data_IF_942645985419
#
_entry.id   IF_942645985419
#
_cell.length_a   1.000
_cell.length_b   1.000
_cell.length_c   1.000
_cell.angle_alpha   90.00
_cell.angle_beta   90.00
_cell.angle_gamma   90.00
#
_symmetry.space_group_name_H-M   'P 1'
#
loop_
_entity.id
_entity.type
_entity.pdbx_description
1 polymer ?
#
# COMPACT_ATOMS: atom_id res chain seq x y z
N UNK A 1 48.43 21.92 -29.82
CA UNK A 1 47.58 20.85 -29.89
C UNK A 1 46.90 20.98 -28.50
N UNK A 2 45.96 21.21 -27.53
CA UNK A 2 45.40 21.43 -26.39
C UNK A 2 44.91 19.82 -26.62
N UNK A 3 45.50 19.48 -25.28
CA UNK A 3 44.89 17.74 -24.94
C UNK A 3 43.70 18.09 -24.87
N UNK A 4 42.90 17.16 -25.08
CA UNK A 4 41.45 16.50 -24.69
C UNK A 4 41.87 16.55 -23.75
N UNK A 5 40.65 15.99 -22.00
CA UNK A 5 40.46 15.71 -21.05
C UNK A 5 39.78 14.21 -21.46
N UNK A 6 40.25 12.94 -20.91
CA UNK A 6 39.84 11.82 -21.29
C UNK A 6 38.56 11.74 -19.94
N UNK A 7 37.47 11.99 -20.59
CA UNK A 7 35.90 11.56 -19.89
C UNK A 7 35.97 10.02 -19.26
N UNK A 8 36.01 9.74 -18.29
CA UNK A 8 35.99 8.08 -17.98
C UNK A 8 34.03 8.15 -18.52
N UNK A 9 34.26 7.60 -19.69
CA UNK A 9 32.79 7.29 -19.96
C UNK A 9 33.36 5.34 -20.19
N UNK A 10 32.14 4.71 -19.14
CA UNK A 10 32.19 3.24 -19.40
C UNK A 10 32.95 2.30 -18.64
N UNK A 11 33.17 2.21 -17.27
CA UNK A 11 33.74 1.07 -16.43
C UNK A 11 32.75 0.61 -15.79
N UNK A 12 31.43 0.91 -16.20
CA UNK A 12 30.01 0.63 -14.81
C UNK A 12 29.08 -0.95 -15.41
N UNK A 13 29.27 -1.34 -17.07
CA UNK A 13 29.00 -1.89 -17.67
C UNK A 13 28.81 -3.74 -17.33
N UNK A 14 30.21 -4.29 -16.84
CA UNK A 14 30.88 -5.19 -16.05
C UNK A 14 31.01 -5.96 -15.02
N UNK A 15 30.76 -4.93 -13.97
CA UNK A 15 30.53 -5.19 -12.39
C UNK A 15 29.24 -6.57 -12.20
N UNK A 16 30.17 -7.52 -12.48
CA UNK A 16 28.99 -9.03 -12.07
C UNK A 16 28.57 -9.10 -10.53
N UNK A 17 27.18 -8.67 -10.28
CA UNK A 17 26.71 -8.68 -8.84
C UNK A 17 27.24 -9.78 -7.96
N UNK A 18 27.81 -9.47 -6.63
CA UNK A 18 28.26 -10.55 -5.75
C UNK A 18 26.88 -10.70 -5.71
N UNK A 19 27.22 -12.64 -5.22
CA UNK A 19 25.89 -12.74 -4.93
C UNK A 19 25.48 -12.78 -3.88
N UNK A 20 24.06 -12.84 -3.79
CA UNK A 20 23.30 -12.50 -2.61
C UNK A 20 23.51 -13.36 -1.47
N UNK A 21 23.61 -13.26 0.00
CA UNK A 21 23.70 -14.15 1.08
C UNK A 21 22.42 -15.53 0.95
N UNK A 22 21.47 -15.43 0.21
CA UNK A 22 20.28 -16.33 -0.01
C UNK A 22 20.78 -17.06 -0.95
N UNK A 23 21.82 -17.05 -1.66
CA UNK A 23 22.26 -17.64 -3.19
C UNK A 23 23.29 -19.25 -1.98
N UNK A 24 24.26 -18.43 -0.87
CA UNK A 24 25.16 -19.49 -0.33
C UNK A 24 24.20 -19.91 0.66
N UNK A 25 22.77 -19.58 0.97
CA UNK A 25 21.87 -20.27 1.90
C UNK A 25 20.75 -21.33 0.83
N UNK A 26 20.78 -21.16 -0.09
CA UNK A 26 20.32 -22.07 -0.95
C UNK A 26 21.05 -23.43 -1.47
N UNK A 27 22.93 -23.06 -1.89
CA UNK A 27 23.93 -24.35 -1.60
C UNK A 27 23.80 -25.18 -0.68
N UNK A 28 24.40 -24.08 0.69
CA UNK A 28 24.03 -25.07 1.84
C UNK A 28 23.33 -25.62 1.67
N UNK A 29 21.74 -25.30 2.01
CA UNK A 29 20.51 -26.26 1.85
C UNK A 29 20.50 -27.56 0.98
N UNK A 30 20.80 -27.20 -0.40
CA UNK A 30 20.80 -28.58 -0.88
C UNK A 30 21.81 -29.49 -1.11
N UNK A 31 23.43 -29.00 -0.88
CA UNK A 31 24.38 -29.55 -0.03
C UNK A 31 24.09 -30.77 1.03
N UNK A 32 23.70 -29.60 2.08
CA UNK A 32 22.90 -30.46 3.48
C UNK A 32 22.28 -31.63 2.85
N UNK A 33 20.97 -31.59 2.06
CA UNK A 33 19.99 -32.84 2.05
C UNK A 33 20.70 -33.33 0.45
N UNK A 34 21.19 -33.04 -0.50
CA UNK A 34 22.36 -34.17 -1.05
C UNK A 34 23.45 -35.39 -0.39
N UNK A 35 23.86 -34.83 1.02
CA UNK A 35 25.07 -35.39 1.81
C UNK A 35 24.12 -36.00 2.52
N UNK A 36 22.85 -35.66 3.57
CA UNK A 36 21.97 -36.57 4.11
C UNK A 36 20.41 -35.86 3.83
N UNK A 37 20.06 -36.84 2.94
CA UNK A 37 18.20 -37.07 2.64
C UNK A 37 17.56 -37.12 3.53
N UNK A 38 17.84 -37.59 4.56
CA UNK A 38 17.01 -37.52 5.93
C UNK A 38 16.45 -36.34 6.63
N UNK A 39 17.51 -35.39 6.11
CA UNK A 39 16.93 -33.74 6.98
C UNK A 39 15.83 -33.28 5.97
N UNK A 40 15.34 -33.58 4.90
CA UNK A 40 14.38 -33.27 4.14
C UNK A 40 13.47 -32.53 5.26
N UNK A 41 12.79 -33.89 6.26
CA UNK A 41 11.89 -33.77 7.19
C UNK A 41 11.82 -32.71 8.02
N UNK A 42 12.99 -31.93 8.04
CA UNK A 42 13.24 -30.64 9.06
C UNK A 42 13.17 -28.78 8.04
N UNK A 43 12.94 -29.36 6.35
CA UNK A 43 13.18 -28.36 5.73
C UNK A 43 11.62 -27.61 6.43
N UNK A 44 10.60 -28.22 6.87
CA UNK A 44 9.15 -27.62 7.12
C UNK A 44 8.43 -27.43 5.89
N UNK A 45 8.04 -25.87 5.90
CA UNK A 45 6.82 -26.01 4.59
C UNK A 45 7.61 -25.16 2.99
N UNK A 46 8.89 -25.93 3.17
CA UNK A 46 9.82 -25.00 1.95
C UNK A 46 9.45 -25.84 0.80
N UNK A 47 8.86 -24.84 -0.11
CA UNK A 47 8.55 -25.42 -1.70
C UNK A 47 9.26 -25.02 -2.65
N UNK A 48 10.21 -25.55 -3.51
CA UNK A 48 10.55 -25.11 -4.56
C UNK A 48 10.80 -23.70 -5.18
N UNK A 49 8.87 -23.22 -4.99
CA UNK A 49 8.77 -21.76 -5.45
C UNK A 49 9.43 -20.95 -4.16
N UNK A 50 9.95 -21.28 -3.32
CA UNK A 50 10.91 -20.09 -2.53
C UNK A 50 12.51 -20.14 -2.67
N UNK A 51 12.84 -20.58 -3.58
CA UNK A 51 14.49 -20.88 -4.46
C UNK A 51 14.03 -19.37 -5.14
N UNK A 52 15.51 -18.47 -5.17
CA UNK A 52 15.59 -17.76 -6.18
C UNK A 52 16.10 -18.16 -7.44
N UNK A 53 17.27 -19.03 -6.81
CA UNK A 53 17.37 -20.00 -8.38
C UNK A 53 16.90 -21.20 -8.59
N UNK A 54 16.41 -20.64 -10.11
CA UNK A 54 15.93 -22.00 -11.05
C UNK A 54 16.55 -23.22 -10.88
N UNK A 55 17.96 -23.30 -11.04
CA UNK A 55 18.77 -24.70 -11.06
C UNK A 55 18.07 -25.45 -9.84
N UNK A 56 18.45 -24.85 -8.56
CA UNK A 56 18.28 -24.97 -7.25
C UNK A 56 17.11 -25.23 -6.82
N UNK A 57 16.15 -24.31 -7.24
CA UNK A 57 14.69 -25.17 -6.95
C UNK A 57 14.28 -26.88 -8.13
N UNK A 58 14.87 -26.59 -9.19
CA UNK A 58 15.09 -27.96 -10.07
C UNK A 58 15.28 -29.20 -9.20
N UNK A 59 16.60 -29.33 -8.62
CA UNK A 59 17.37 -30.07 -7.90
C UNK A 59 16.31 -30.22 -6.46
N UNK A 60 16.03 -28.98 -6.01
CA UNK A 60 15.26 -29.13 -4.33
C UNK A 60 14.08 -30.43 -4.91
N UNK A 61 13.07 -29.74 -6.17
CA UNK A 61 12.26 -30.77 -6.60
C UNK A 61 12.39 -31.77 -6.63
N UNK A 62 13.32 -32.46 -7.24
CA UNK A 62 14.07 -33.89 -7.12
C UNK A 62 14.34 -34.51 -6.44
N UNK A 63 14.62 -34.03 -4.98
CA UNK A 63 15.29 -34.46 -3.35
C UNK A 63 14.14 -34.78 -3.29
N UNK A 64 12.96 -33.98 -3.30
CA UNK A 64 11.50 -34.19 -2.32
C UNK A 64 10.53 -35.34 -3.07
N UNK A 65 10.79 -35.36 -4.68
CA UNK A 65 10.45 -36.37 -5.53
C UNK A 65 10.26 -37.94 -5.26
N UNK A 66 12.07 -38.31 -5.71
CA UNK A 66 12.57 -39.19 -5.23
C UNK A 66 12.50 -39.78 -3.83
N UNK A 67 12.46 -41.05 -3.76
CA UNK A 67 12.64 -41.79 -2.69
C UNK A 67 13.43 -41.77 -2.24
N UNK A 68 13.80 -41.33 -0.38
CA UNK A 68 15.28 -41.48 0.01
C UNK A 68 15.99 -42.57 -0.07
N UNK A 69 17.61 -42.34 -0.33
CA UNK A 69 18.15 -43.92 -0.39
C UNK A 69 18.51 -44.22 1.29
N UNK A 70 18.78 -45.90 1.35
CA UNK A 70 19.18 -46.10 2.71
C UNK A 70 20.60 -45.27 2.96
N UNK A 71 20.83 -44.98 4.51
CA UNK A 71 22.25 -44.17 4.46
C UNK A 71 23.02 -44.70 3.66
N UNK A 72 23.47 -46.00 4.19
CA UNK A 72 24.53 -46.98 4.20
C UNK A 72 24.91 -46.88 2.70
N UNK A 73 24.24 -47.49 2.20
CA UNK A 73 24.29 -47.53 0.24
C UNK A 73 24.93 -46.05 -0.15
N UNK A 74 23.86 -44.91 0.31
CA UNK A 74 24.18 -43.30 -0.15
C UNK A 74 25.14 -42.87 0.12
N UNK A 75 26.18 -43.24 1.35
CA UNK A 75 27.42 -43.26 1.91
C UNK A 75 28.70 -43.85 1.37
N UNK A 76 28.20 -44.78 0.39
CA UNK A 76 29.40 -45.63 -0.48
C UNK A 76 29.12 -45.43 -2.05
N UNK A 77 27.62 -44.88 -2.68
CA UNK A 77 27.41 -45.00 -4.04
C UNK A 77 26.27 -43.80 -4.53
N UNK A 78 26.98 -42.96 -5.19
CA UNK A 78 26.64 -41.80 -6.02
C UNK A 78 25.42 -42.26 -6.73
N UNK A 79 24.85 -43.51 -6.90
CA UNK A 79 23.82 -43.94 -7.57
C UNK A 79 22.39 -42.66 -7.57
N UNK A 80 22.11 -42.33 -6.33
CA UNK A 80 20.73 -41.54 -6.06
C UNK A 80 21.16 -40.22 -6.17
N UNK A 81 22.90 -39.60 -6.21
CA UNK A 81 22.83 -38.57 -6.78
C UNK A 81 22.97 -38.37 -8.13
N UNK A 82 23.00 -39.27 -8.73
CA UNK A 82 22.55 -39.85 -10.44
C UNK A 82 21.43 -39.38 -10.80
N UNK A 83 20.46 -40.25 -10.32
CA UNK A 83 18.64 -40.15 -10.47
C UNK A 83 18.15 -38.62 -9.92
N UNK A 84 18.78 -38.32 -9.09
CA UNK A 84 18.88 -36.93 -8.59
C UNK A 84 18.76 -35.47 -9.65
N UNK A 85 20.12 -35.33 -10.23
CA UNK A 85 20.38 -35.28 -11.32
C UNK A 85 19.59 -35.32 -12.57
N UNK A 86 19.46 -36.65 -13.09
CA UNK A 86 18.77 -37.10 -14.31
C UNK A 86 17.16 -36.57 -14.43
N UNK A 87 16.93 -36.61 -12.84
CA UNK A 87 15.42 -35.51 -12.68
C UNK A 87 15.86 -34.55 -12.85
N UNK A 88 16.44 -33.95 -12.68
CA UNK A 88 16.77 -32.34 -12.89
C UNK A 88 16.78 -31.77 -14.20
N UNK A 89 17.58 -32.36 -14.70
CA UNK A 89 18.45 -31.81 -15.81
C UNK A 89 17.45 -31.47 -17.25
N UNK A 90 15.85 -32.20 -16.94
CA UNK A 90 15.21 -31.37 -18.07
C UNK A 90 14.71 -30.20 -17.62
N UNK A 91 14.69 -29.91 -16.52
CA UNK A 91 14.07 -28.44 -15.92
C UNK A 91 15.38 -27.56 -15.97
N UNK A 92 16.47 -28.02 -15.47
CA UNK A 92 17.55 -26.71 -15.87
C UNK A 92 19.12 -27.27 -16.19
N UNK A 93 19.05 -26.56 -17.33
CA UNK A 93 19.93 -26.83 -18.26
C UNK A 93 21.45 -26.42 -17.45
N UNK A 94 22.51 -27.28 -17.37
CA UNK A 94 23.75 -26.77 -17.11
C UNK A 94 23.92 -27.27 -15.64
N UNK A 95 23.10 -28.04 -15.46
CA UNK A 95 23.49 -29.01 -13.74
C UNK A 95 24.39 -30.01 -14.23
N UNK A 96 25.65 -30.17 -13.93
CA UNK A 96 26.67 -31.58 -14.28
C UNK A 96 26.25 -32.17 -12.77
N UNK A 97 27.16 -33.31 -12.75
CA UNK A 97 27.56 -34.51 -11.82
C UNK A 97 28.67 -33.35 -10.73
N UNK A 98 29.42 -32.58 -11.59
CA UNK A 98 30.73 -31.77 -10.66
C UNK A 98 30.39 -30.56 -9.90
N UNK A 99 28.45 -30.09 -10.81
CA UNK A 99 28.15 -29.04 -9.98
C UNK A 99 27.08 -29.67 -8.48
N UNK A 100 26.59 -30.52 -8.47
CA UNK A 100 26.05 -31.74 -7.72
C UNK A 100 27.03 -32.06 -6.54
N UNK A 101 28.79 -32.36 -6.89
CA UNK A 101 29.15 -33.03 -5.86
C UNK A 101 29.56 -31.29 -5.75
N UNK A 102 29.93 -30.36 -6.03
CA UNK A 102 30.36 -28.97 -5.34
C UNK A 102 29.35 -28.28 -4.45
N UNK A 103 28.30 -28.49 -4.91
CA UNK A 103 26.97 -28.11 -3.87
C UNK A 103 27.26 -28.92 -2.73
N UNK A 104 27.51 -30.16 -2.20
CA UNK A 104 27.91 -31.02 -1.10
C UNK A 104 28.71 -30.40 -0.85
N UNK A 105 30.32 -30.07 -0.93
CA UNK A 105 31.37 -29.51 -0.68
C UNK A 105 31.13 -28.05 -0.04
N UNK A 106 30.15 -27.07 -0.19
CA UNK A 106 29.55 -26.15 0.47
C UNK A 106 28.58 -25.71 1.39
N UNK A 107 27.99 -27.58 1.39
CA UNK A 107 27.29 -27.58 3.07
C UNK A 107 28.63 -27.37 4.02
N UNK A 108 28.14 -25.98 4.79
CA UNK A 108 29.04 -26.21 6.14
C UNK A 108 28.64 -27.36 6.99
N UNK A 109 27.49 -27.47 7.83
CA UNK A 109 27.21 -28.12 8.35
C UNK A 109 25.71 -28.45 8.07
N UNK A 110 25.39 -30.73 7.91
CA UNK A 110 24.20 -30.69 7.19
C UNK A 110 23.29 -30.93 8.25
N UNK A 111 23.50 -30.72 10.21
CA UNK A 111 22.15 -30.36 10.61
C UNK A 111 21.56 -29.41 10.85
N UNK A 112 22.31 -28.52 10.00
CA UNK A 112 21.56 -26.76 9.76
C UNK A 112 20.40 -26.86 8.91
N UNK A 113 19.88 -27.84 8.43
CA UNK A 113 18.73 -27.70 7.46
C UNK A 113 17.82 -26.79 7.73
N UNK A 114 17.41 -26.60 9.17
CA UNK A 114 16.25 -26.02 9.43
C UNK A 114 16.54 -24.42 9.48
N UNK A 115 17.61 -23.98 9.29
CA UNK A 115 17.86 -23.15 9.85
C UNK A 115 18.38 -22.20 8.04
N UNK A 116 18.88 -22.89 7.29
CA UNK A 116 18.96 -22.78 5.77
C UNK A 116 17.46 -22.62 5.00
N UNK A 117 16.79 -23.42 5.73
CA UNK A 117 15.33 -23.19 4.89
C UNK A 117 14.70 -21.80 5.35
N UNK A 118 15.12 -21.78 7.09
CA UNK A 118 14.56 -20.79 6.78
C UNK A 118 14.72 -19.48 6.71
N UNK A 119 16.47 -19.04 5.91
CA UNK A 119 16.65 -18.23 5.53
C UNK A 119 16.33 -17.80 4.17
N UNK A 120 16.14 -19.14 3.51
CA UNK A 120 15.68 -19.30 2.26
C UNK A 120 14.07 -18.69 2.02
N UNK A 121 13.21 -19.02 2.85
CA UNK A 121 11.86 -18.47 3.38
C UNK A 121 11.88 -16.86 3.40
N UNK A 122 12.88 -15.96 4.43
CA UNK A 122 12.90 -14.98 4.59
C UNK A 122 13.14 -14.00 3.75
N UNK A 123 13.95 -14.68 2.57
CA UNK A 123 14.21 -13.95 1.07
C UNK A 123 13.61 -14.21 0.35
N UNK A 124 12.61 -14.84 0.11
CA UNK A 124 10.86 -15.09 -0.56
C UNK A 124 10.13 -14.31 -0.17
N UNK A 125 9.74 -14.20 1.42
CA UNK A 125 9.12 -13.49 1.69
C UNK A 125 9.51 -12.03 1.49
N UNK A 126 10.62 -11.46 1.43
CA UNK A 126 10.98 -9.85 0.70
C UNK A 126 10.74 -10.27 -0.59
N UNK A 127 11.28 -11.22 -1.16
CA UNK A 127 10.73 -10.94 -2.80
C UNK A 127 9.35 -10.63 -3.01
N UNK A 128 8.74 -11.35 -2.41
CA UNK A 128 7.07 -11.31 -2.82
C UNK A 128 6.03 -10.26 -1.96
N UNK A 129 6.92 -9.68 -1.16
CA UNK A 129 6.40 -8.06 -0.34
C UNK A 129 6.78 -7.06 -1.85
N UNK A 130 7.96 -7.02 -2.08
CA UNK A 130 8.41 -5.89 -3.36
C UNK A 130 7.70 -6.00 -4.25
N UNK A 131 7.59 -7.54 -4.72
CA UNK A 131 6.91 -7.95 -5.95
C UNK A 131 5.46 -7.07 -5.79
N UNK A 132 4.41 -6.98 -5.16
CA UNK A 132 3.30 -6.77 -4.39
C UNK A 132 2.82 -5.37 -4.72
N UNK A 133 4.23 -4.85 -3.85
CA UNK A 133 4.27 -3.34 -3.80
C UNK A 133 4.59 -2.55 -5.10
N UNK A 134 5.49 -3.09 -5.67
CA UNK A 134 5.86 -2.88 -7.33
C UNK A 134 4.72 -2.74 -8.20
N UNK A 135 3.92 -3.75 -7.81
CA UNK A 135 2.44 -3.55 -8.50
C UNK A 135 1.78 -2.97 -8.35
N UNK A 136 1.18 -2.13 -7.10
CA UNK A 136 0.50 -1.38 -5.94
C UNK A 136 1.05 -0.11 -6.81
N UNK A 137 2.66 0.22 -6.65
CA UNK A 137 3.02 1.16 -7.32
C UNK A 137 2.88 1.79 -8.64
N UNK A 138 2.86 0.78 -9.91
CA UNK A 138 2.32 0.64 -10.86
C UNK A 138 1.36 0.93 -11.31
N UNK A 139 0.40 0.03 -10.40
CA UNK A 139 -1.22 0.06 -10.84
C UNK A 139 -1.66 1.87 -10.44
N UNK A 140 -1.12 2.55 -9.17
CA UNK A 140 -1.40 3.86 -8.52
C UNK A 140 -1.06 4.91 -9.68
N UNK A 141 0.10 4.53 -10.54
CA UNK A 141 0.13 5.78 -11.26
C UNK A 141 -0.27 5.72 -12.74
N UNK A 142 -0.88 4.15 -12.79
CA UNK A 142 -1.21 3.98 -14.12
C UNK A 142 -2.57 4.81 -15.17
N UNK A 143 -2.50 5.79 -15.39
CA UNK A 143 -3.63 7.05 -15.77
C UNK A 143 -4.44 6.33 -16.62
N UNK A 144 -4.17 5.31 -17.43
CA UNK A 144 -4.95 4.96 -18.68
C UNK A 144 -6.09 3.87 -18.29
N UNK A 145 -6.18 3.69 -17.06
CA UNK A 145 -7.25 2.64 -16.47
C UNK A 145 -8.42 3.28 -16.33
N UNK A 146 -9.55 2.62 -16.58
CA UNK A 146 -10.93 3.30 -16.81
C UNK A 146 -11.13 3.38 -15.43
N UNK A 147 -11.05 2.65 -14.35
CA UNK A 147 -10.93 3.42 -12.89
C UNK A 147 -9.88 3.21 -11.97
N UNK A 148 -8.67 4.03 -12.19
CA UNK A 148 -7.63 3.79 -11.43
C UNK A 148 -7.70 3.42 -9.72
N UNK A 149 -8.65 4.19 -9.05
CA UNK A 149 -9.13 4.00 -7.48
C UNK A 149 -9.44 2.60 -7.24
N UNK A 150 -10.19 2.12 -7.43
CA UNK A 150 -10.79 0.59 -7.78
C UNK A 150 -9.82 -0.60 -8.32
N UNK A 151 -8.90 -0.56 -9.20
CA UNK A 151 -7.72 -0.76 -9.32
C UNK A 151 -6.61 -1.19 -8.15
N UNK A 152 -6.40 0.10 -8.15
CA UNK A 152 -5.41 0.49 -7.00
C UNK A 152 -5.71 -0.46 -5.65
N UNK A 153 -6.99 -0.04 -5.25
CA UNK A 153 -7.25 -0.67 -4.04
C UNK A 153 -7.07 -2.57 -3.99
N UNK A 154 -8.02 -2.80 -5.04
CA UNK A 154 -7.66 -3.72 -5.44
C UNK A 154 -5.85 -4.87 -5.36
N UNK A 155 -5.09 -3.92 -5.85
CA UNK A 155 -3.74 -4.41 -5.31
C UNK A 155 -3.61 -3.65 -3.59
N UNK A 156 -4.11 -3.15 -3.51
CA UNK A 156 -3.86 -2.74 -1.71
C UNK A 156 -4.42 -4.30 -0.85
N UNK A 157 -5.60 -4.37 -1.36
CA UNK A 157 -5.63 -6.28 -0.53
C UNK A 157 -5.37 -6.99 -1.01
N UNK A 158 -4.66 -7.24 -2.23
CA UNK A 158 -3.80 -8.41 -2.36
C UNK A 158 -2.76 -8.72 -1.96
N UNK A 159 -2.04 -7.31 -1.56
CA UNK A 159 -0.85 -6.76 -0.55
C UNK A 159 -1.51 -7.57 0.69
N UNK A 160 -2.53 -6.92 1.51
CA UNK A 160 -2.86 -7.28 2.48
C UNK A 160 -3.32 -8.69 3.15
N UNK A 161 -3.87 -9.66 2.11
CA UNK A 161 -3.64 -10.88 2.01
C UNK A 161 -2.44 -11.77 2.10
N UNK A 162 -1.13 -11.29 1.41
CA UNK A 162 -0.01 -11.77 1.64
C UNK A 162 0.71 -11.44 2.96
N UNK A 163 0.32 -9.93 3.32
CA UNK A 163 0.79 -9.88 4.63
C UNK A 163 0.32 -10.86 5.63
N UNK A 164 -1.08 -11.19 5.77
CA UNK A 164 -1.25 -11.95 6.46
C UNK A 164 -0.73 -13.26 6.53
N UNK A 165 -0.65 -13.88 5.34
CA UNK A 165 -0.20 -15.23 5.65
C UNK A 165 1.27 -15.15 5.86
N UNK A 166 1.79 -14.10 5.33
CA UNK A 166 3.37 -14.31 5.82
C UNK A 166 3.27 -14.39 7.23
N UNK A 167 2.45 -13.20 7.97
CA UNK A 167 2.50 -13.23 9.19
C UNK A 167 1.96 -14.36 10.18
N UNK A 168 1.14 -14.91 9.50
CA UNK A 168 0.75 -16.50 10.15
C UNK A 168 2.75 -17.52 10.33
N UNK A 169 3.70 -16.84 9.25
CA UNK A 169 4.72 -17.88 8.53
C UNK A 169 5.99 -17.58 9.61
N UNK A 170 5.41 -16.52 10.20
CA UNK A 170 7.37 -16.05 10.87
C UNK A 170 6.95 -15.26 12.17
N UNK A 171 7.32 -15.96 13.68
CA UNK A 171 7.47 -15.61 14.82
C UNK A 171 7.53 -14.50 15.05
N UNK A 172 6.56 -13.70 15.92
CA UNK A 172 6.62 -12.82 16.01
C UNK A 172 7.64 -12.23 17.28
N UNK A 173 8.64 -11.02 16.83
CA UNK A 173 9.71 -10.97 18.02
C UNK A 173 9.54 -9.60 18.46
N UNK A 174 9.47 -9.35 19.53
CA UNK A 174 9.83 -8.15 20.39
C UNK A 174 10.83 -7.47 20.37
N UNK A 175 10.02 -5.82 19.85
CA UNK A 175 10.85 -4.81 19.85
C UNK A 175 11.64 -4.34 18.73
N UNK A 176 11.30 -4.32 17.63
CA UNK A 176 11.90 -3.59 16.29
C UNK A 176 10.61 -3.13 15.70
N UNK A 177 10.50 -1.97 15.62
CA UNK A 177 10.20 -1.37 13.95
C UNK A 177 11.43 -1.65 12.85
N UNK A 178 10.68 -1.29 11.55
CA UNK A 178 11.63 -1.64 10.24
C UNK A 178 12.48 -0.11 10.28
N UNK A 179 14.06 -1.05 9.93
CA UNK A 179 14.80 0.36 9.97
C UNK A 179 14.33 1.06 8.49
N UNK A 180 13.48 2.22 8.47
CA UNK A 180 13.18 2.81 7.04
C UNK A 180 14.50 3.66 6.69
N UNK A 181 14.99 2.91 5.17
CA UNK A 181 15.86 3.91 4.78
C UNK A 181 14.88 5.53 4.67
N UNK A 182 16.03 6.54 5.11
CA UNK A 182 15.15 8.02 4.56
C UNK A 182 15.55 7.85 2.78
N UNK A 183 14.26 7.64 2.42
CA UNK A 183 13.52 8.29 1.19
C UNK A 183 14.02 9.43 0.35
N UNK A 184 14.47 9.68 -0.14
CA UNK A 184 14.36 11.11 -0.61
C UNK A 184 13.01 11.76 -0.77
N UNK A 185 12.72 13.13 -0.75
CA UNK A 185 11.72 13.62 -0.32
C UNK A 185 11.21 14.00 -1.56
N UNK A 186 10.66 12.89 -2.78
CA UNK A 186 10.13 13.61 -3.98
C UNK A 186 9.31 14.81 -3.63
N UNK A 187 9.62 15.73 -3.96
CA UNK A 187 8.58 16.85 -3.63
C UNK A 187 7.92 17.04 -5.09
N UNK A 188 6.55 16.06 -4.51
CA UNK A 188 5.47 15.86 -5.48
C UNK A 188 5.19 17.26 -5.64
N UNK A 189 5.68 18.03 -6.62
CA UNK A 189 5.00 19.18 -6.93
C UNK A 189 3.92 18.70 -7.80
N UNK A 190 3.32 18.74 -7.46
CA UNK A 190 1.36 18.77 -8.90
C UNK A 190 1.25 18.58 -9.97
N UNK A 191 1.03 17.74 -10.56
CA UNK A 191 0.87 18.04 -12.42
C UNK A 191 -0.06 19.66 -12.78
N UNK A 192 0.59 20.05 -13.94
CA UNK A 192 -0.44 21.40 -14.09
C UNK A 192 -1.80 21.17 -13.95
N UNK A 193 -2.35 19.77 -14.66
CA UNK A 193 -3.54 19.14 -14.31
C UNK A 193 -4.18 19.08 -12.84
N UNK A 194 -3.39 18.59 -12.12
CA UNK A 194 -3.96 18.07 -10.74
C UNK A 194 -4.04 19.85 -9.64
N UNK A 195 -3.00 20.69 -10.11
CA UNK A 195 -3.71 21.98 -9.47
C UNK A 195 -4.94 22.73 -10.84
N UNK A 196 -5.04 22.77 -11.92
CA UNK A 196 -6.16 23.17 -12.09
C UNK A 196 -7.41 22.97 -11.85
N UNK A 197 -7.40 21.36 -11.42
CA UNK A 197 -8.79 20.48 -10.98
C UNK A 197 -8.94 21.04 -9.59
N UNK A 198 -8.13 21.16 -8.58
CA UNK A 198 -7.88 21.87 -7.35
C UNK A 198 -8.18 23.49 -7.45
N UNK A 199 -7.96 24.17 -8.35
CA UNK A 199 -8.21 25.73 -9.10
C UNK A 199 -10.19 25.44 -9.32
N UNK A 200 -10.85 25.07 -10.41
CA UNK A 200 -12.11 24.38 -10.74
C UNK A 200 -12.95 23.82 -9.14
N UNK A 201 -12.23 23.09 -8.86
CA UNK A 201 -13.06 22.86 -7.00
C UNK A 201 -13.42 23.54 -6.50
N UNK A 202 -12.09 24.88 -6.17
CA UNK A 202 -12.05 26.03 -5.26
C UNK A 202 -12.95 27.06 -6.08
N UNK A 203 -13.33 27.62 -7.04
CA UNK A 203 -14.35 28.18 -7.65
C UNK A 203 -15.99 27.77 -7.54
N UNK A 204 -16.13 26.31 -7.91
CA UNK A 204 -17.09 25.89 -7.99
C UNK A 204 -17.70 25.69 -6.76
N UNK A 205 -17.39 25.46 -5.61
CA UNK A 205 -17.53 25.32 -4.23
C UNK A 205 -17.43 26.73 -3.82
N UNK A 206 -16.98 27.92 -4.09
CA UNK A 206 -16.71 29.11 -4.22
C UNK A 206 -18.68 29.86 -4.37
N UNK A 207 -19.08 28.91 -6.15
CA UNK A 207 -20.34 29.57 -6.73
C UNK A 207 -21.93 28.29 -5.98
N UNK A 208 -21.22 27.22 -5.17
CA UNK A 208 -22.40 26.31 -5.03
C UNK A 208 -21.81 26.17 -3.65
N UNK A 209 -21.88 26.87 -2.57
CA UNK A 209 -21.60 26.61 -1.15
C UNK A 209 -22.20 25.68 -0.57
N UNK A 210 -23.70 25.52 -0.59
CA UNK A 210 -24.33 24.91 -0.02
C UNK A 210 -24.57 23.29 -0.64
N UNK A 211 -23.17 22.88 -1.66
CA UNK A 211 -23.21 21.58 -2.14
C UNK A 211 -21.92 21.14 -0.68
N UNK A 212 -21.39 21.69 -0.52
CA UNK A 212 -20.15 21.65 0.20
C UNK A 212 -20.56 20.70 1.48
N UNK A 213 -21.36 20.98 2.12
CA UNK A 213 -22.45 20.33 2.86
C UNK A 213 -22.50 18.00 2.82
N UNK A 214 -22.34 17.72 1.96
CA UNK A 214 -22.75 16.60 1.30
C UNK A 214 -20.71 16.45 1.01
N UNK A 215 -19.92 16.94 1.53
CA UNK A 215 -18.55 16.59 0.82
C UNK A 215 -18.17 17.10 1.83
N UNK A 216 -18.10 16.09 2.90
CA UNK A 216 -17.44 15.81 4.59
C UNK A 216 -16.41 14.89 3.93
N UNK A 217 -16.49 13.78 3.19
CA UNK A 217 -15.51 13.25 2.63
C UNK A 217 -14.28 13.75 2.32
N UNK A 218 -14.27 15.05 1.74
CA UNK A 218 -13.40 15.97 1.07
C UNK A 218 -12.41 16.56 2.53
N UNK A 219 -11.26 16.33 2.49
CA UNK A 219 -10.37 16.95 3.79
C UNK A 219 -9.09 18.07 3.49
N UNK A 220 -8.48 19.09 3.97
CA UNK A 220 -7.52 19.67 3.71
C UNK A 220 -6.22 19.23 3.33
N UNK A 221 -6.04 18.07 3.99
CA UNK A 221 -4.90 17.26 3.66
C UNK A 221 -4.58 16.41 1.83
N UNK A 222 -5.94 16.69 1.66
CA UNK A 222 -5.99 15.60 -0.06
C UNK A 222 -5.75 16.85 -1.01
N UNK A 223 -5.57 18.14 -0.74
CA UNK A 223 -5.07 19.06 -1.47
C UNK A 223 -3.85 18.89 -1.78
N UNK A 224 -2.97 19.60 -3.24
CA UNK A 224 -1.61 19.60 -3.17
C UNK A 224 -0.66 20.17 -2.98
N UNK A 225 -1.37 21.68 -2.82
CA UNK A 225 -1.11 23.21 -2.57
C UNK A 225 -1.78 23.92 -1.36
N UNK A 226 -0.23 23.69 -0.77
CA UNK A 226 -0.86 24.65 0.58
C UNK A 226 -1.98 25.71 0.99
N UNK A 227 -1.48 26.57 -0.24
CA UNK A 227 -2.80 27.64 -0.50
C UNK A 227 -3.57 27.18 -0.90
N UNK A 228 -4.27 26.02 -1.57
CA UNK A 228 -5.52 25.55 -2.24
C UNK A 228 -6.23 24.99 -0.26
N UNK A 229 -5.36 23.88 0.37
CA UNK A 229 -5.58 23.80 1.17
C UNK A 229 -5.98 24.82 2.59
N UNK A 230 -5.83 25.86 2.69
CA UNK A 230 -6.00 27.18 3.39
C UNK A 230 -7.41 27.77 2.59
N UNK A 231 -7.45 27.79 1.37
CA UNK A 231 -8.40 28.36 0.56
C UNK A 231 -9.72 27.56 0.89
N UNK A 232 -9.36 26.16 0.41
CA UNK A 232 -10.81 24.67 1.28
C UNK A 232 -11.49 25.48 2.59
N UNK A 233 -10.39 25.65 3.34
CA UNK A 233 -10.53 25.49 5.08
C UNK A 233 -11.25 27.05 5.07
N UNK A 234 -10.69 28.21 4.38
CA UNK A 234 -12.09 29.15 4.45
C UNK A 234 -13.47 28.88 4.12
N UNK A 235 -12.99 28.67 2.85
CA UNK A 235 -14.85 27.79 2.01
C UNK A 235 -15.74 27.00 3.24
N UNK A 236 -15.19 25.97 3.71
CA UNK A 236 -15.84 25.45 4.81
C UNK A 236 -16.06 25.72 6.09
N UNK A 237 -15.44 27.17 6.12
CA UNK A 237 -15.40 27.77 7.84
C UNK A 237 -16.47 28.60 7.41
N UNK A 238 -16.90 29.10 6.43
CA UNK A 238 -18.25 30.03 5.66
C UNK A 238 -19.35 29.18 6.15
N UNK A 239 -19.14 28.02 5.45
CA UNK A 239 -20.12 27.18 5.49
C UNK A 239 -20.50 26.97 6.63
N UNK A 240 -20.11 26.41 7.53
CA UNK A 240 -20.26 25.72 8.16
C UNK A 240 -20.87 26.74 9.70
N UNK A 241 -20.13 28.27 9.65
CA UNK A 241 -20.80 28.80 10.40
C UNK A 241 -21.97 30.00 10.14
N UNK A 242 -22.72 29.12 8.71
CA UNK A 242 -24.12 29.70 7.70
C UNK A 242 -23.20 31.43 7.61
N UNK A 243 -22.20 31.92 7.21
CA UNK A 243 -21.80 32.79 6.37
C UNK A 243 -22.13 33.15 5.24
N UNK A 244 -22.56 33.97 4.81
CA UNK A 244 -22.57 33.80 2.95
C UNK A 244 -21.11 34.09 2.29
N UNK A 245 -21.33 32.80 1.05
CA UNK A 245 -19.57 32.53 0.35
C UNK A 245 -20.10 33.39 -0.56
N UNK A 246 -18.65 34.19 -1.15
CA UNK A 246 -18.60 35.04 -2.42
C UNK A 246 -16.58 34.50 -3.08
N UNK A 247 -16.25 35.02 -3.27
CA UNK A 247 -14.71 35.50 -3.87
C UNK A 247 -14.36 36.72 -2.40
N UNK A 248 -15.31 37.79 -2.26
CA UNK A 248 -14.89 38.81 -1.38
C UNK A 248 -14.85 38.20 -0.13
N UNK A 249 -15.63 37.55 0.50
CA UNK A 249 -15.96 36.79 2.06
C UNK A 249 -15.06 36.13 2.07
N UNK A 250 -14.70 35.22 1.07
CA UNK A 250 -13.43 34.10 1.31
C UNK A 250 -11.76 34.73 1.41
N UNK A 251 -11.68 35.55 0.57
CA UNK A 251 -10.41 36.88 0.47
C UNK A 251 -10.61 37.13 2.44
N UNK A 252 -11.57 37.64 2.83
CA UNK A 252 -12.21 38.28 3.99
C UNK A 252 -11.34 37.44 4.87
N UNK A 253 -11.78 36.12 4.80
CA UNK A 253 -11.37 34.79 5.76
C UNK A 253 -10.12 34.45 5.64
N UNK A 254 -9.46 34.86 4.15
CA UNK A 254 -7.97 34.24 3.84
C UNK A 254 -7.32 35.55 4.74
N UNK A 255 -7.79 36.56 4.72
CA UNK A 255 -6.89 37.55 5.78
C UNK A 255 -6.74 37.11 6.72
N UNK A 256 -8.09 36.95 7.24
CA UNK A 256 -7.82 36.47 8.77
C UNK A 256 -6.83 35.43 9.57
N UNK A 257 -6.83 34.40 8.35
CA UNK A 257 -5.69 33.14 8.35
C UNK A 257 -4.12 33.77 7.84
N UNK A 258 -3.92 35.16 7.28
CA UNK A 258 -2.86 35.33 7.34
C UNK A 258 -2.50 34.64 5.81
N UNK A 259 -3.06 34.67 5.17
CA UNK A 259 -2.62 34.12 3.63
C UNK A 259 -2.41 35.28 2.75
N UNK A 260 -3.08 36.50 3.19
CA UNK A 260 -2.54 37.66 2.48
C UNK A 260 -1.31 38.34 2.49
N UNK A 261 -0.75 38.08 3.60
CA UNK A 261 0.75 38.44 4.28
C UNK A 261 1.99 37.96 3.94
N UNK A 262 2.04 37.35 2.26
CA UNK A 262 2.99 37.05 1.45
C UNK A 262 2.68 37.45 0.05
N UNK A 263 3.37 36.42 -0.76
CA UNK A 263 3.80 37.44 -2.11
C UNK A 263 1.86 36.72 -3.18
N UNK A 264 1.07 36.72 -2.43
CA UNK A 264 -0.34 36.30 -3.09
C UNK A 264 -1.42 37.49 -3.15
N UNK A 265 -1.47 38.46 -4.32
CA UNK A 265 -2.10 39.57 -4.30
C UNK A 265 -3.71 39.05 -4.19
N UNK A 266 -4.56 39.86 -3.22
CA UNK A 266 -5.70 40.01 -3.33
C UNK A 266 -6.73 39.64 -4.56
N UNK A 267 -6.15 40.10 -5.64
CA UNK A 267 -6.83 40.10 -6.44
C UNK A 267 -7.10 38.65 -7.27
N UNK A 268 -5.57 38.35 -6.78
CA UNK A 268 -5.45 36.59 -7.36
C UNK A 268 -5.96 35.83 -6.56
N UNK A 269 -6.44 35.71 -5.08
CA UNK A 269 -6.59 34.83 -4.49
C UNK A 269 -8.50 34.97 -5.23
N UNK A 270 -8.93 36.27 -5.60
CA UNK A 270 -10.38 36.14 -5.99
C UNK A 270 -10.58 35.36 -7.50
N UNK A 271 -9.60 35.96 -8.02
CA UNK A 271 -9.57 35.21 -9.48
C UNK A 271 -9.17 33.86 -9.41
N UNK A 272 -8.65 33.21 -8.73
CA UNK A 272 -8.72 31.63 -8.19
C UNK A 272 -9.97 31.12 -7.84
N UNK A 273 -10.81 31.83 -7.16
CA UNK A 273 -12.73 31.36 -6.75
C UNK A 273 -13.40 32.08 -7.49
N UNK A 274 -13.26 32.40 -9.04
CA UNK A 274 -14.02 33.48 -9.44
C UNK A 274 -14.61 32.72 -10.91
N UNK A 275 -13.83 31.20 -11.19
CA UNK A 275 -14.45 30.80 -12.31
C UNK A 275 -14.57 29.43 -12.74
N UNK A 276 -16.17 29.14 -12.07
CA UNK A 276 -16.72 28.07 -12.07
C UNK A 276 -17.01 27.38 -13.15
N UNK A 277 -16.34 25.45 -13.15
CA UNK A 277 -17.05 24.96 -14.42
C UNK A 277 -17.50 23.97 -13.80
N UNK A 278 -18.81 23.21 -14.24
CA UNK A 278 -19.67 21.84 -13.55
C UNK A 278 -19.47 21.64 -12.10
N UNK A 279 -19.13 20.75 -11.43
CA UNK A 279 -20.16 20.66 -9.96
C UNK A 279 -18.55 20.07 -8.50
N UNK A 280 -18.99 21.17 -7.66
CA UNK A 280 -17.86 20.74 -6.32
C UNK A 280 -17.87 18.79 -6.02
N UNK A 281 -19.21 18.57 -6.23
CA UNK A 281 -18.93 16.48 -5.92
C UNK A 281 -17.85 16.54 -7.23
N UNK A 282 -18.05 17.08 -8.49
CA UNK A 282 -17.01 16.17 -9.40
C UNK A 282 -15.46 16.27 -9.32
N UNK A 283 -15.14 17.48 -9.48
CA UNK A 283 -13.71 17.66 -8.78
C UNK A 283 -13.49 17.41 -7.68
N UNK A 284 -14.06 17.46 -6.13
CA UNK A 284 -13.63 17.21 -5.30
C UNK A 284 -13.67 15.65 -5.11
N UNK A 285 -14.55 14.87 -6.08
CA UNK A 285 -13.90 13.31 -6.30
C UNK A 285 -12.23 13.18 -7.04
N UNK A 286 -11.90 14.02 -8.08
CA UNK A 286 -11.16 13.98 -8.06
C UNK A 286 -9.99 14.05 -7.43
N UNK A 287 -10.10 14.90 -6.98
CA UNK A 287 -9.11 15.67 -6.11
C UNK A 287 -8.39 14.55 -4.78
N UNK A 288 -10.02 13.86 -4.74
CA UNK A 288 -9.76 12.74 -3.49
C UNK A 288 -9.28 11.41 -4.41
N UNK A 289 -9.83 11.00 -5.60
CA UNK A 289 -9.03 10.10 -6.07
C UNK A 289 -7.93 9.97 -5.88
N UNK A 290 -7.15 11.43 -6.44
CA UNK A 290 -5.73 11.47 -6.72
C UNK A 290 -4.84 11.59 -5.24
N UNK A 291 -5.41 11.88 -4.15
CA UNK A 291 -4.78 11.72 -2.97
C UNK A 291 -4.55 10.33 -2.86
N UNK A 292 -5.98 9.60 -2.78
CA UNK A 292 -5.93 8.17 -2.93
C UNK A 292 -4.91 7.45 -3.39
N UNK A 293 -4.78 7.73 -4.75
CA UNK A 293 -2.95 6.99 -5.67
C UNK A 293 -2.00 7.35 -5.37
N UNK A 294 -2.16 8.82 -4.77
CA UNK A 294 -0.78 9.22 -4.23
C UNK A 294 -0.21 8.51 -2.93
N UNK A 295 -1.25 8.18 -2.58
CA UNK A 295 -0.75 7.94 -0.93
C UNK A 295 -0.86 6.08 -1.28
N UNK A 296 -1.56 5.58 -1.98
CA UNK A 296 -0.60 3.98 -2.47
C UNK A 296 0.37 4.44 -3.17
N UNK A 297 1.01 4.88 -3.70
CA UNK A 297 2.04 5.24 -4.24
C UNK A 297 3.26 5.11 -3.13
N UNK A 298 3.22 6.28 -2.50
CA UNK A 298 3.76 6.24 -1.33
C UNK A 298 4.13 4.84 0.09
N UNK A 299 2.83 4.43 0.25
CA UNK A 299 2.93 3.37 0.58
C UNK A 299 3.93 2.31 -0.31
N UNK A 300 3.46 2.09 -1.43
CA UNK A 300 4.57 1.07 -1.92
C UNK A 300 5.93 1.17 -1.91
N UNK A 301 5.92 2.64 -2.40
CA UNK A 301 7.29 2.77 -2.49
C UNK A 301 8.07 2.56 -0.62
N UNK A 302 7.41 3.12 -0.01
CA UNK A 302 7.83 2.11 1.23
C UNK A 302 7.75 1.10 2.06
N UNK A 303 7.24 0.35 0.98
CA UNK A 303 7.49 -1.48 1.65
C UNK A 303 8.46 -1.62 0.62
N UNK A 304 8.64 -1.11 -0.70
CA UNK A 304 9.99 -1.68 -2.14
C UNK A 304 10.93 -1.24 -0.87
N UNK A 305 10.92 -0.04 0.13
CA UNK A 305 12.10 0.59 0.92
C UNK A 305 12.36 -0.59 2.08
N UNK A 306 11.56 -1.07 2.83
CA UNK A 306 11.85 -2.16 3.33
C UNK A 306 12.24 -3.17 2.87
N UNK A 307 11.72 -3.67 1.84
CA UNK A 307 11.94 -4.98 1.37
C UNK A 307 13.23 -5.04 0.84
N UNK A 308 13.32 -3.74 0.29
CA UNK A 308 15.47 -3.74 -0.45
C UNK A 308 16.34 -3.59 0.56
N UNK A 309 16.27 -2.86 1.72
CA UNK A 309 17.14 -3.07 3.03
C UNK A 309 17.09 -4.56 3.76
N UNK A 310 17.90 -5.30 3.42
CA UNK A 310 18.26 -6.78 3.26
C UNK A 310 18.80 -6.88 5.39
N UNK A 311 18.99 -5.94 6.07
CA UNK A 311 18.78 -6.18 6.92
C UNK A 311 17.43 -6.05 8.60
N UNK A 312 16.28 -5.36 7.69
CA UNK A 312 15.18 -5.39 7.85
C UNK A 312 14.89 -7.13 8.37
N UNK A 313 14.54 -7.76 9.41
CA UNK A 313 14.29 -9.02 9.80
C UNK A 313 12.36 -9.02 9.10
N UNK A 314 12.15 -10.53 8.86
CA UNK A 314 11.04 -10.62 8.15
C UNK A 314 10.12 -9.89 9.10
N UNK A 315 9.77 -10.23 10.22
CA UNK A 315 9.18 -9.98 11.48
C UNK A 315 8.91 -8.01 11.36
N UNK A 316 9.97 -7.64 11.08
CA UNK A 316 10.16 -6.12 10.79
C UNK A 316 9.41 -5.49 9.75
N UNK A 317 10.02 -6.54 8.23
CA UNK A 317 9.65 -6.45 7.33
C UNK A 317 8.01 -6.33 6.98
N UNK A 318 7.32 -7.13 7.79
CA UNK A 318 5.88 -7.44 7.91
C UNK A 318 5.01 -6.72 8.39
N UNK A 319 5.50 -6.40 9.61
CA UNK A 319 5.38 -4.92 10.65
C UNK A 319 5.01 -3.78 9.88
N UNK A 320 6.33 -3.32 9.72
CA UNK A 320 6.11 -2.29 8.30
C UNK A 320 5.45 -2.06 7.56
N UNK A 321 5.60 -3.04 6.53
CA UNK A 321 4.82 -2.89 5.89
C UNK A 321 2.95 -2.82 5.88
N UNK A 322 2.65 -3.61 7.37
CA UNK A 322 1.24 -3.35 7.61
C UNK A 322 1.03 -2.27 8.15
N UNK A 323 1.92 -1.93 8.80
CA UNK A 323 1.65 0.11 9.13
C UNK A 323 1.36 0.78 8.29
N UNK A 324 2.49 0.39 7.31
CA UNK A 324 2.34 1.57 6.01
C UNK A 324 1.15 1.50 5.22
N UNK A 325 0.28 -0.03 5.16
CA UNK A 325 -0.87 -0.27 4.30
C UNK A 325 -2.38 0.54 5.14
N UNK A 326 -1.88 0.36 6.56
CA UNK A 326 -3.10 0.92 7.71
C UNK A 326 -3.30 2.61 7.48
N UNK A 327 -2.24 3.03 6.99
CA UNK A 327 -2.38 4.69 6.12
C UNK A 327 -3.74 4.74 5.27
N UNK A 328 -3.53 3.98 4.07
CA UNK A 328 -4.71 3.86 3.15
C UNK A 328 -6.16 3.43 3.59
N UNK A 329 -6.43 3.32 4.73
CA UNK A 329 -7.50 2.95 4.98
C UNK A 329 -8.70 4.40 5.28
N UNK A 330 -8.22 5.13 5.95
CA UNK A 330 -9.09 6.60 5.94
C UNK A 330 -9.33 6.98 4.94
N UNK A 331 -8.76 7.15 3.86
CA UNK A 331 -9.26 7.63 2.15
C UNK A 331 -9.57 6.64 1.62
N UNK A 332 -9.68 5.26 1.88
CA UNK A 332 -10.53 4.30 1.07
C UNK A 332 -12.22 4.42 1.57
N UNK A 333 -12.37 5.02 3.27
CA UNK A 333 -13.24 5.01 3.64
C UNK A 333 -14.25 5.99 2.98
N UNK A 334 -13.45 7.39 2.42
CA UNK A 334 -13.45 8.42 2.67
C UNK A 334 -14.47 8.18 0.81
N UNK A 335 -13.38 7.23 0.05
CA UNK A 335 -13.57 7.34 -0.89
C UNK A 335 -14.83 6.40 -1.52
N UNK A 336 -15.03 5.80 -0.64
CA UNK A 336 -16.41 4.89 -0.47
C UNK A 336 -17.79 5.79 -0.47
N UNK A 337 -17.29 6.73 0.68
CA UNK A 337 -18.51 7.87 0.87
C UNK A 337 -18.66 8.85 -0.34
N UNK A 338 -18.02 9.18 -1.20
CA UNK A 338 -17.84 10.16 -2.82
C UNK A 338 -18.26 9.38 -3.34
N UNK A 339 -18.29 8.54 -3.82
CA UNK A 339 -18.65 7.33 -5.13
C UNK A 339 -20.05 6.79 -4.45
N UNK A 340 -20.40 6.60 -2.90
CA UNK A 340 -21.23 5.67 -2.60
C UNK A 340 -23.12 6.13 -3.45
N UNK A 341 -23.82 5.66 -4.35
CA UNK A 341 -24.75 5.91 -4.96
C UNK A 341 -25.77 6.41 -3.66
N UNK A 342 -26.52 7.85 -3.90
CA UNK A 342 -27.27 8.10 -3.63
C UNK A 342 -28.29 7.25 -3.05
N UNK A 343 -28.69 7.07 -1.81
CA UNK A 343 -30.07 6.19 -2.09
C UNK A 343 -30.99 7.31 -1.85
N UNK A 344 -32.07 7.20 -2.68
CA UNK A 344 -33.23 7.79 -2.21
C UNK A 344 -33.61 8.21 -0.71
N UNK A 345 -33.50 9.08 -0.46
CA UNK A 345 -34.41 9.27 0.90
C UNK A 345 -35.72 8.35 1.60
N UNK A 346 -35.39 7.37 2.46
CA UNK A 346 -36.65 6.73 2.65
C UNK A 346 -38.11 8.49 2.90
N UNK A 347 -38.83 7.95 1.91
CA UNK A 347 -40.09 8.77 1.71
C UNK A 347 -40.31 8.71 3.35
N UNK A 348 -40.45 9.96 3.98
CA UNK A 348 -40.86 10.10 5.52
C UNK A 348 -42.27 9.76 5.35
N UNK A 349 -42.89 8.33 6.10
CA UNK A 349 -43.81 8.08 5.70
C UNK A 349 -45.08 8.60 6.70
N UNK A 350 -46.29 9.44 6.22
CA UNK A 350 -47.07 10.58 6.14
C UNK A 350 -47.47 10.05 7.25
N UNK A 351 -46.87 9.93 8.88
CA UNK A 351 -47.58 9.72 9.97
C UNK A 351 -48.80 10.62 9.98
N UNK A 352 -49.88 9.43 9.64
CA UNK A 352 -51.17 10.18 10.36
C UNK A 352 -51.30 11.15 11.25
N UNK A 353 -51.86 12.19 10.85
CA UNK A 353 -51.83 13.33 11.57
C UNK A 353 -52.77 12.49 12.61
N UNK A 354 -52.58 12.63 14.37
CA UNK A 354 -52.83 12.54 15.46
C UNK A 354 -53.82 13.49 15.66
N UNK A 355 -55.18 13.65 15.26
CA UNK A 355 -56.26 14.52 15.97
C UNK A 355 -55.81 15.15 16.93
N UNK A 356 -55.42 16.12 17.51
CA UNK A 356 -55.24 16.62 19.19
C UNK A 356 -56.91 16.76 18.97
N UNK A 357 -57.16 15.80 20.43
CA UNK A 357 -58.29 15.62 21.35
C UNK A 357 -58.23 17.21 22.18
N UNK A 358 -58.80 17.84 21.48
CA UNK A 358 -59.44 19.05 22.42
C UNK A 358 -59.50 19.11 24.04
N UNK A 359 -59.26 19.78 24.93
CA UNK A 359 -59.05 19.45 26.51
C UNK A 359 -60.34 19.20 26.75
N UNK A 360 -60.62 18.43 28.26
CA UNK A 360 -61.75 18.30 28.18
C UNK A 360 -62.96 19.49 28.85
N UNK A 361 -63.84 18.91 29.34
CA UNK A 361 -64.91 19.90 29.55
C UNK A 361 -64.60 20.15 30.92
N UNK A 362 -64.61 21.21 31.44
CA UNK A 362 -64.60 21.58 33.25
C UNK A 362 -65.87 20.88 34.34
N UNK A 363 -65.67 20.32 34.56
CA UNK A 363 -66.65 19.77 35.75
C UNK A 363 -67.37 20.89 36.29
N UNK A 364 -68.73 21.27 36.32
CA UNK A 364 -69.38 22.67 37.39
C UNK A 364 -69.83 21.82 38.50
N UNK A 365 -69.77 22.11 39.80
CA UNK A 365 -69.44 21.77 40.85
C UNK A 365 -71.48 21.91 41.05
N UNK A 366 -72.34 21.28 41.08
CA UNK A 366 -73.46 21.65 41.73
C UNK A 366 -73.15 21.59 43.06
N UNK A 367 -74.27 22.48 43.64
CA UNK A 367 -73.89 22.83 45.78
C UNK A 367 -75.15 22.46 45.41
N UNK A 368 -74.46 21.79 47.33
CA UNK A 368 -75.14 21.55 48.21
C UNK A 368 -76.40 22.81 48.81
N UNK A 369 -77.47 22.65 48.75
CA UNK A 369 -78.51 23.79 49.53
C UNK A 369 -78.69 23.19 50.59
N UNK A 370 -78.47 23.37 51.73
CA UNK A 370 -79.09 23.30 53.12
C UNK A 370 -80.64 23.18 53.61
N UNK A 371 -80.29 22.19 54.73
CA UNK A 371 -81.65 22.51 55.22
C UNK A 371 -81.96 21.67 56.64
N UNK A 372 -81.64 20.75 57.36
CA UNK A 372 -81.98 21.58 58.89
C UNK A 372 -81.31 20.76 59.79
#
# INVERSE_FOLDING_TARGET
>A
MPHTPDTPEDDDLDRVQAPQPVYYAEQALLGALLLEPRGLADTGTLTAGHFDNHNHAALFTAIRTLPAPDPADHAKDTAWLNKVLEHSQPHARGLSASYVHGLIQFCPQSKHVAAYARMIRADHARRTLRLHAERLALTATDTTRPDPAAATLVQADALGRVLDDLASQFAPHPGSLPRTPTAPVAAQQGSEEALDEERLLLATATAHPAELKNMRWLQPDDFTLPLHVTVWQCLTALVHNGEPVDPVTVLWEAQHRGLLTGSLAPSDLIALVSTPAGSPEHWGERVLQRALLARAFDVATRITAYAQDPANTPHQLITGSRRALAGLTALRTRWQRSTAPTLPAPRAGHSPAVSRAGPPPRAVAAGARALR
#
